data_IF_562443896204
#
_entry.id   IF_562443896204
#
_cell.length_a   1.000
_cell.length_b   1.000
_cell.length_c   1.000
_cell.angle_alpha   90.00
_cell.angle_beta   90.00
_cell.angle_gamma   90.00
#
_symmetry.space_group_name_H-M   'P 1'
#
loop_
_entity.id
_entity.type
_entity.pdbx_description
1 polymer ?
#
# COMPACT_ATOMS: atom_id res chain seq x y z
N UNK A 1 15.55 10.42 -36.42
CA UNK A 1 14.20 10.52 -35.65
C UNK A 1 14.31 10.53 -34.21
N UNK A 2 14.04 11.43 -33.71
CA UNK A 2 14.07 11.83 -32.07
C UNK A 2 13.08 11.21 -31.17
N UNK A 3 12.16 11.03 -31.93
CA UNK A 3 10.61 10.22 -31.55
C UNK A 3 10.75 9.16 -30.88
N UNK A 4 11.89 8.47 -32.09
CA UNK A 4 12.15 6.54 -31.60
C UNK A 4 12.82 6.54 -30.13
N UNK A 5 13.88 7.64 -30.08
CA UNK A 5 14.93 7.35 -28.91
C UNK A 5 14.55 7.70 -27.94
N UNK A 6 13.15 8.90 -27.61
CA UNK A 6 12.60 9.04 -26.76
C UNK A 6 11.37 8.17 -26.12
N UNK A 7 10.91 6.78 -27.16
CA UNK A 7 9.95 6.29 -26.61
C UNK A 7 10.48 4.87 -26.44
N UNK A 8 11.95 4.94 -26.72
CA UNK A 8 12.98 3.98 -26.31
C UNK A 8 13.26 4.48 -25.04
N UNK A 9 13.64 5.59 -24.48
CA UNK A 9 14.11 5.71 -22.86
C UNK A 9 12.95 5.72 -21.93
N UNK A 10 11.83 6.37 -22.43
CA UNK A 10 10.76 6.17 -22.29
C UNK A 10 10.45 4.67 -21.83
N UNK A 11 10.29 3.66 -22.39
CA UNK A 11 10.18 2.46 -22.02
C UNK A 11 10.79 1.60 -20.85
N UNK A 12 12.07 2.22 -21.12
CA UNK A 12 13.34 1.39 -19.91
C UNK A 12 13.12 1.97 -18.57
N UNK A 13 12.72 3.73 -18.54
CA UNK A 13 12.13 4.09 -16.95
C UNK A 13 10.77 3.30 -17.05
N UNK A 14 10.34 2.74 -17.36
CA UNK A 14 8.68 2.39 -16.90
C UNK A 14 9.15 1.26 -16.52
N UNK A 15 10.09 0.31 -16.75
CA UNK A 15 10.41 -0.95 -16.29
C UNK A 15 11.02 -1.04 -15.04
N UNK A 16 11.66 0.27 -14.15
CA UNK A 16 12.13 0.54 -13.34
C UNK A 16 11.10 0.74 -12.00
N UNK A 17 10.25 0.91 -12.88
CA UNK A 17 9.06 1.25 -11.52
C UNK A 17 8.74 0.22 -11.10
N UNK A 18 8.39 -0.29 -9.94
CA UNK A 18 7.27 -1.74 -9.64
C UNK A 18 5.79 -1.55 -10.40
N UNK A 19 5.40 -2.68 -11.26
CA UNK A 19 4.34 -2.63 -11.87
C UNK A 19 3.29 -3.52 -11.03
N UNK A 20 2.48 -3.39 -10.84
CA UNK A 20 1.23 -4.58 -10.25
C UNK A 20 1.89 -5.83 -10.34
N UNK A 21 2.07 -6.13 -10.89
CA UNK A 21 2.71 -7.35 -10.64
C UNK A 21 3.32 -8.30 -9.38
N UNK A 22 4.62 -7.25 -9.12
CA UNK A 22 5.47 -7.44 -7.65
C UNK A 22 4.26 -6.97 -6.43
N UNK A 23 3.15 -6.44 -6.66
CA UNK A 23 2.22 -6.49 -5.51
C UNK A 23 1.00 -7.71 -5.37
N UNK A 24 0.96 -7.72 -6.67
CA UNK A 24 -0.23 -9.12 -5.81
C UNK A 24 0.11 -10.27 -5.54
N UNK A 25 -0.51 -10.33 -4.44
CA UNK A 25 -0.77 -12.10 -3.94
C UNK A 25 0.86 -11.42 -2.92
N UNK A 26 1.34 -10.15 -2.62
CA UNK A 26 2.28 -9.78 -1.48
C UNK A 26 1.19 -9.24 -0.36
N UNK A 27 2.51 -9.89 0.82
CA UNK A 27 1.78 -9.18 2.50
C UNK A 27 2.58 -7.82 2.97
N UNK A 28 2.13 -7.12 3.27
CA UNK A 28 3.29 -5.85 3.89
C UNK A 28 3.01 -5.40 4.85
N UNK A 29 3.57 -5.30 6.06
CA UNK A 29 3.68 -4.68 7.39
C UNK A 29 4.37 -3.10 7.46
N UNK A 30 3.36 -2.68 7.95
CA UNK A 30 3.88 -1.36 8.04
C UNK A 30 5.16 -0.87 8.72
N UNK A 31 6.28 0.16 8.29
CA UNK A 31 7.39 0.57 9.24
C UNK A 31 7.21 1.83 9.55
N UNK A 32 6.49 2.78 8.65
CA UNK A 32 5.72 3.88 8.99
C UNK A 32 4.49 4.45 8.19
N UNK A 33 3.93 5.11 9.19
CA UNK A 33 2.61 5.41 9.26
C UNK A 33 2.87 7.30 9.21
N UNK A 34 2.02 8.02 8.41
CA UNK A 34 2.27 9.62 9.12
C UNK A 34 1.17 9.64 9.69
N UNK A 35 1.57 10.72 10.66
CA UNK A 35 1.23 11.20 11.80
C UNK A 35 0.50 9.97 12.92
N UNK A 36 1.33 9.32 13.16
CA UNK A 36 1.26 7.74 13.91
C UNK A 36 2.23 7.46 14.50
N UNK A 37 2.28 6.90 15.78
CA UNK A 37 3.49 6.07 16.23
C UNK A 37 2.99 4.52 16.54
N UNK A 38 3.99 3.79 15.85
CA UNK A 38 3.72 2.47 15.66
C UNK A 38 4.22 1.34 17.01
N UNK A 39 3.52 0.59 17.63
CA UNK A 39 3.64 0.04 18.76
C UNK A 39 4.92 -0.97 17.93
N UNK A 40 5.79 -1.44 18.85
CA UNK A 40 6.40 -2.57 18.72
C UNK A 40 6.13 -3.45 17.98
N UNK A 41 4.98 -4.38 18.44
CA UNK A 41 4.66 -5.25 18.04
C UNK A 41 3.21 -5.34 17.43
N UNK A 42 3.23 -4.53 16.05
CA UNK A 42 2.16 -4.21 15.51
C UNK A 42 1.41 -5.06 15.16
N UNK A 43 -0.11 -5.85 14.86
CA UNK A 43 -0.14 -6.49 14.17
C UNK A 43 -0.90 -5.69 12.65
N UNK A 44 -0.80 -5.03 12.06
CA UNK A 44 -1.27 -4.41 11.27
C UNK A 44 -0.32 -4.71 9.71
N UNK A 45 -1.66 -5.32 8.87
CA UNK A 45 -0.52 -5.68 7.64
C UNK A 45 -1.94 -5.56 6.67
N UNK A 46 -0.98 -5.48 5.31
CA UNK A 46 -2.02 -5.62 4.09
C UNK A 46 -1.90 -6.45 3.67
N UNK A 47 -2.83 -7.06 2.61
CA UNK A 47 -2.55 -8.00 1.77
C UNK A 47 -2.70 -7.67 0.56
N UNK A 48 -2.58 -7.87 -0.52
CA UNK A 48 -2.79 -7.32 -1.94
C UNK A 48 -3.25 -8.77 -2.85
N UNK A 49 -4.92 -9.08 -2.78
CA UNK A 49 -4.64 -10.50 -2.95
C UNK A 49 -5.11 -10.49 -4.67
N UNK A 50 -5.17 -11.23 -5.66
CA UNK A 50 -5.49 -11.82 -7.12
C UNK A 50 -6.64 -11.35 -7.07
N UNK A 51 -7.01 -10.85 -8.48
CA UNK A 51 -8.64 -10.55 -8.39
C UNK A 51 -8.95 -8.91 -7.67
N UNK A 52 -8.28 -8.27 -7.31
CA UNK A 52 -8.17 -7.18 -7.48
C UNK A 52 -9.09 -6.94 -5.20
N UNK A 53 -8.79 -7.92 -4.54
CA UNK A 53 -9.38 -7.79 -3.51
C UNK A 53 -8.00 -6.92 -2.40
N UNK A 54 -8.70 -6.47 -1.54
CA UNK A 54 -7.31 -6.01 -0.67
C UNK A 54 -7.57 -6.86 0.62
N UNK A 55 -6.70 -6.74 1.60
CA UNK A 55 -7.35 -7.66 2.98
C UNK A 55 -6.46 -7.00 3.95
N UNK A 56 -6.63 -7.15 5.18
CA UNK A 56 -5.56 -6.90 6.05
C UNK A 56 -5.91 -7.23 7.58
N UNK A 57 -5.40 -6.25 8.56
CA UNK A 57 -5.69 -5.99 9.77
C UNK A 57 -5.14 -4.44 10.34
N UNK A 58 -6.17 -3.90 10.78
CA UNK A 58 -5.62 -2.42 10.81
C UNK A 58 -4.97 -2.06 12.42
N UNK A 59 -4.98 -3.49 13.65
CA UNK A 59 -4.55 -3.63 14.57
C UNK A 59 -5.33 -4.30 15.62
N UNK A 60 -6.65 -4.26 15.24
CA UNK A 60 -7.40 -5.06 16.23
C UNK A 60 -8.71 -5.68 15.21
N UNK A 61 -9.26 -4.68 13.87
CA UNK A 61 -10.44 -5.57 13.25
C UNK A 61 -9.70 -5.52 12.04
N UNK A 62 -10.08 -7.14 11.28
CA UNK A 62 -9.83 -7.13 9.90
C UNK A 62 -10.57 -6.23 8.68
N UNK A 63 -9.90 -5.94 7.93
CA UNK A 63 -10.56 -5.47 6.49
C UNK A 63 -10.76 -5.81 5.28
N UNK A 64 -11.35 -5.57 4.64
CA UNK A 64 -11.64 -5.92 3.13
C UNK A 64 -12.01 -4.56 2.25
N UNK A 65 -11.61 -4.46 1.14
CA UNK A 65 -12.09 -3.86 0.14
C UNK A 65 -11.64 -4.15 -1.46
N UNK A 66 -11.40 -3.52 -2.17
CA UNK A 66 -10.86 -3.41 -3.46
C UNK A 66 -9.54 -2.91 -4.08
N UNK A 67 -8.81 -2.98 -4.83
CA UNK A 67 -7.91 -2.23 -5.11
C UNK A 67 -7.91 -2.51 -6.81
N UNK A 68 -6.70 -1.21 -7.20
CA UNK A 68 -6.55 -0.84 -8.59
C UNK A 68 -5.76 -0.39 -9.02
N UNK A 69 -4.56 -1.08 -9.61
CA UNK A 69 -3.16 -0.82 -9.78
C UNK A 69 -3.16 -0.25 -11.83
N UNK A 70 -2.44 1.02 -12.07
CA UNK A 70 -2.19 1.25 -13.23
C UNK A 70 -1.31 1.62 -13.96
N UNK A 71 0.30 0.97 -13.62
CA UNK A 71 1.51 1.57 -13.51
C UNK A 71 1.72 1.76 -11.97
N UNK A 72 2.10 2.96 -11.77
CA UNK A 72 2.54 3.69 -10.83
C UNK A 72 1.06 3.48 -9.69
N UNK A 73 0.25 4.05 -10.19
CA UNK A 73 -0.88 4.62 -9.95
C UNK A 73 -1.98 3.28 -8.75
N UNK A 74 -2.23 4.02 -7.46
CA UNK A 74 -3.38 2.59 -6.73
C UNK A 74 -4.58 3.32 -6.41
N UNK A 75 -5.28 2.66 -6.63
CA UNK A 75 -6.58 3.22 -6.04
C UNK A 75 -6.98 1.95 -4.91
N UNK A 76 -7.17 2.43 -3.65
CA UNK A 76 -7.73 1.47 -2.59
C UNK A 76 -9.32 2.01 -2.72
N UNK A 77 -10.12 1.06 -2.48
CA UNK A 77 -11.58 1.59 -2.52
C UNK A 77 -12.15 1.34 -0.62
N UNK A 78 -13.95 1.79 -1.05
CA UNK A 78 -13.69 2.10 0.64
C UNK A 78 -13.29 0.49 1.51
N UNK A 79 -12.93 0.70 2.59
CA UNK A 79 -12.40 -0.45 3.23
C UNK A 79 -13.97 -1.24 4.30
N UNK A 80 -14.09 -1.87 4.21
CA UNK A 80 -15.17 -2.45 5.50
C UNK A 80 -14.24 -3.07 6.40
N UNK A 81 -14.51 -3.20 7.59
CA UNK A 81 -13.67 -3.64 8.62
C UNK A 81 -15.02 -3.96 9.89
N UNK A 82 -14.44 -5.05 10.35
CA UNK A 82 -14.98 -5.54 11.77
C UNK A 82 -14.79 -4.59 12.43
N UNK A 83 -16.07 -4.83 13.84
CA UNK A 83 -16.02 -4.06 14.72
C UNK A 83 -15.86 -4.05 16.48
N UNK A 84 -14.76 -4.94 15.96
CA UNK A 84 -14.25 -4.99 18.18
C UNK A 84 -13.72 -4.23 18.70
N UNK A 85 -14.19 -4.06 19.56
CA UNK A 85 -14.01 -2.75 20.36
C UNK A 85 -12.46 -3.05 21.26
N UNK A 86 -11.33 -2.87 20.95
CA UNK A 86 -9.90 -3.08 21.53
C UNK A 86 -9.54 -2.01 21.85
N UNK A 87 -9.32 -1.63 22.91
CA UNK A 87 -8.58 -0.28 24.07
C UNK A 87 -7.59 0.36 23.43
N UNK A 88 -7.37 1.55 22.60
CA UNK A 88 -6.61 1.68 23.01
C UNK A 88 -5.96 2.30 21.57
N UNK A 89 -6.83 1.56 20.14
CA UNK A 89 -6.31 0.92 18.91
C UNK A 89 -7.56 2.01 17.79
N UNK A 90 -8.50 2.03 18.22
CA UNK A 90 -9.58 2.69 17.40
C UNK A 90 -8.85 3.85 16.23
N UNK A 91 -8.08 4.98 16.69
CA UNK A 91 -7.49 5.73 16.23
C UNK A 91 -6.18 5.73 15.66
N UNK A 92 -5.51 4.72 15.77
CA UNK A 92 -4.59 4.14 15.19
C UNK A 92 -4.86 3.17 14.04
N UNK A 93 -6.31 2.59 14.02
CA UNK A 93 -6.52 1.74 12.98
C UNK A 93 -7.54 2.54 12.03
N UNK A 94 -7.87 4.05 12.75
CA UNK A 94 -8.79 4.72 11.60
C UNK A 94 -7.26 5.46 10.65
N UNK A 95 -6.71 5.78 11.51
CA UNK A 95 -5.38 6.69 10.92
C UNK A 95 -4.61 5.16 9.32
N UNK A 96 -4.93 4.09 9.97
CA UNK A 96 -4.58 3.35 8.79
C UNK A 96 -5.17 3.13 7.92
N UNK A 97 -6.38 2.66 7.79
CA UNK A 97 -7.47 2.48 6.91
C UNK A 97 -7.50 3.95 6.05
N UNK A 98 -7.35 4.92 6.91
CA UNK A 98 -7.54 6.47 5.73
C UNK A 98 -6.58 6.36 4.97
N UNK A 99 -5.11 6.06 5.42
CA UNK A 99 -3.93 6.11 4.88
C UNK A 99 -3.75 5.60 3.44
N UNK A 100 -4.33 4.39 3.83
CA UNK A 100 -4.83 3.12 2.89
C UNK A 100 -5.49 3.52 1.69
N UNK A 101 -6.72 4.45 1.93
CA UNK A 101 -8.17 4.92 0.92
C UNK A 101 -6.98 6.21 0.12
N UNK A 102 -6.17 6.71 1.01
CA UNK A 102 -5.70 8.01 1.06
C UNK A 102 -4.80 7.79 -0.55
N UNK A 103 -3.91 6.86 -0.57
CA UNK A 103 -3.29 6.39 -1.31
C UNK A 103 -3.21 6.46 -2.43
N UNK A 104 -2.59 7.27 -3.60
CA UNK A 104 -2.64 7.41 -5.40
C UNK A 104 -1.29 6.88 -5.88
N UNK A 105 -0.36 6.44 -5.31
CA UNK A 105 1.19 6.14 -6.22
C UNK A 105 1.91 5.60 -5.04
N UNK A 106 2.64 4.70 -6.00
CA UNK A 106 3.55 3.58 -5.18
C UNK A 106 4.18 3.89 -5.43
N UNK A 107 5.75 3.24 -4.70
CA UNK A 107 6.76 2.70 -5.62
C UNK A 107 7.21 1.84 -4.51
N UNK A 108 7.97 0.28 -5.34
CA UNK A 108 8.29 -1.05 -4.98
C UNK A 108 9.12 -0.69 -5.30
N UNK A 109 10.94 -1.43 -3.52
CA UNK A 109 11.71 -1.82 -4.11
C UNK A 109 11.95 -2.63 -3.57
N UNK A 110 12.11 -4.46 -4.10
CA UNK A 110 12.19 -5.33 -3.66
C UNK A 110 10.86 -5.63 -2.35
N UNK A 111 11.99 -5.28 -1.36
CA UNK A 111 11.09 -5.75 0.04
C UNK A 111 10.46 -4.28 0.65
N UNK A 112 10.73 -3.43 -0.02
CA UNK A 112 9.96 -2.06 0.27
C UNK A 112 8.65 -1.40 -0.56
N UNK A 113 7.89 -0.92 0.16
CA UNK A 113 6.95 -0.33 -0.53
C UNK A 113 6.36 0.74 0.37
N UNK A 114 6.68 1.92 -0.40
CA UNK A 114 6.14 3.29 -0.06
C UNK A 114 4.70 3.74 -0.87
N UNK A 115 3.75 3.98 -0.07
CA UNK A 115 2.59 4.94 -0.87
C UNK A 115 2.09 6.44 -0.70
N UNK A 116 1.72 6.65 -2.06
CA UNK A 116 2.02 8.58 -1.34
C UNK A 116 0.96 9.01 -1.73
N UNK A 117 0.00 10.23 -1.07
CA UNK A 117 -1.12 10.86 -1.83
C UNK A 117 -0.70 11.98 -3.12
N UNK A 118 -1.88 12.35 -3.79
CA UNK A 118 -2.08 12.79 -4.65
C UNK A 118 -1.06 14.15 -4.84
N UNK A 119 -0.85 14.65 -3.80
CA UNK A 119 0.13 15.93 -3.94
C UNK A 119 1.51 15.29 -3.59
N UNK A 120 1.65 14.05 -3.31
CA UNK A 120 3.51 12.92 -3.31
C UNK A 120 4.09 13.12 -1.94
N UNK A 121 2.95 13.75 -1.35
CA UNK A 121 3.55 13.03 0.12
C UNK A 121 3.37 11.74 0.44
N UNK A 122 4.62 11.04 1.35
CA UNK A 122 4.02 10.11 1.40
C UNK A 122 3.86 9.44 2.71
N UNK A 123 2.89 9.10 2.66
CA UNK A 123 1.78 8.53 3.39
C UNK A 123 2.40 7.09 4.10
N UNK A 124 2.95 6.27 3.66
CA UNK A 124 3.37 4.95 4.61
C UNK A 124 4.55 4.34 3.54
N UNK A 125 5.11 3.54 4.59
CA UNK A 125 6.20 2.94 4.24
C UNK A 125 6.32 1.36 4.81
N UNK A 126 6.33 0.30 4.01
CA UNK A 126 5.84 -1.01 4.36
C UNK A 126 7.50 -2.07 4.12
N UNK A 127 7.18 -2.98 4.77
CA UNK A 127 8.29 -4.17 4.87
C UNK A 127 7.31 -5.50 4.65
N UNK A 128 7.66 -6.16 3.26
CA UNK A 128 7.35 -7.25 2.71
C UNK A 128 7.27 -8.57 3.75
N UNK A 129 5.92 -8.92 4.16
CA UNK A 129 6.20 -9.55 5.63
C UNK A 129 5.85 -10.90 4.99
N UNK A 130 5.51 -11.42 4.21
CA UNK A 130 5.26 -12.99 3.67
C UNK A 130 6.80 -13.60 2.80
N UNK A 131 7.77 -12.96 3.15
CA UNK A 131 8.89 -13.43 2.27
C UNK A 131 10.40 -13.62 3.87
N UNK A 132 10.14 -14.55 4.27
CA UNK A 132 11.07 -15.05 5.41
C UNK A 132 12.66 -16.15 4.37
#
# INVERSE_FOLDING_TARGET
MPLLALALAFGLWHGRHGDGRHLTGSEWRPSFIVASVLPDKTRRVVKFNPGGEVTGNGGCNHFAGSYTISGNAIKIGPLMSTRMGCPGTIRLEGTFLGVLQAAATFEQDGTKLVLFDTAGTKLAQFVRSDED
#
